data_IF_737158780751
#
_entry.id   IF_737158780751
#
_cell.length_a   1.000
_cell.length_b   1.000
_cell.length_c   1.000
_cell.angle_alpha   90.00
_cell.angle_beta   90.00
_cell.angle_gamma   90.00
#
_symmetry.space_group_name_H-M   'P 1'
#
loop_
_entity.id
_entity.type
_entity.pdbx_description
1 polymer ?
#
# COMPACT_ATOMS: atom_id res chain seq x y z
N UNK A 1 -22.24 34.92 21.95
CA UNK A 1 -21.83 34.42 23.16
C UNK A 1 -20.36 34.37 23.66
N UNK A 2 -19.91 34.91 23.14
CA UNK A 2 -18.08 34.77 23.16
C UNK A 2 -17.68 35.62 24.14
N UNK A 3 -18.03 36.63 25.09
CA UNK A 3 -17.66 37.88 25.58
C UNK A 3 -17.22 38.06 26.57
N UNK A 4 -17.05 36.87 27.54
CA UNK A 4 -16.64 36.57 29.04
C UNK A 4 -16.47 35.78 29.48
N UNK A 5 -15.20 34.95 29.41
CA UNK A 5 -14.38 33.99 29.56
C UNK A 5 -12.46 34.30 29.81
N UNK A 6 -12.16 33.76 30.96
CA UNK A 6 -10.90 33.86 31.45
C UNK A 6 -9.92 33.53 30.00
N UNK A 7 -8.56 34.40 30.19
CA UNK A 7 -8.06 34.01 29.09
C UNK A 7 -7.56 32.35 29.12
N UNK A 8 -7.89 31.64 30.39
CA UNK A 8 -7.59 29.87 30.26
C UNK A 8 -9.06 29.43 29.24
N UNK A 9 -9.96 30.25 29.31
CA UNK A 9 -10.98 29.80 28.36
C UNK A 9 -11.06 29.90 27.15
N UNK A 10 -10.13 30.96 27.12
CA UNK A 10 -9.93 31.10 25.10
C UNK A 10 -8.67 30.53 25.03
N UNK A 11 -7.74 29.89 25.85
CA UNK A 11 -6.50 29.08 25.11
C UNK A 11 -7.76 27.72 24.97
N UNK A 12 -7.79 27.49 25.79
CA UNK A 12 -8.89 26.00 25.58
C UNK A 12 -9.65 25.65 24.51
N UNK A 13 -10.50 26.94 24.09
CA UNK A 13 -11.35 26.90 22.79
C UNK A 13 -10.63 26.69 21.69
N UNK A 14 -9.23 27.68 21.56
CA UNK A 14 -8.57 27.50 20.52
C UNK A 14 -7.90 26.19 20.43
N UNK A 15 -7.40 25.79 21.91
CA UNK A 15 -6.71 24.30 21.44
C UNK A 15 -7.58 22.86 20.59
N UNK A 16 -8.87 23.68 21.25
CA UNK A 16 -10.01 22.39 20.96
C UNK A 16 -10.70 22.39 19.62
N UNK A 17 -10.88 24.10 19.34
CA UNK A 17 -10.66 24.23 17.54
C UNK A 17 -9.89 23.43 16.62
N UNK A 18 -8.18 23.74 17.34
CA UNK A 18 -7.27 23.45 16.24
C UNK A 18 -7.33 21.90 16.19
N UNK A 19 -7.66 21.04 17.28
CA UNK A 19 -7.81 19.60 17.45
C UNK A 19 -8.86 19.18 16.69
N UNK A 20 -9.73 19.64 17.03
CA UNK A 20 -11.40 19.31 15.98
C UNK A 20 -11.30 19.60 14.95
N UNK A 21 -10.91 20.40 14.00
CA UNK A 21 -10.81 20.51 12.89
C UNK A 21 -9.24 19.70 12.05
N UNK A 22 -8.55 19.91 12.71
CA UNK A 22 -7.24 18.73 12.45
C UNK A 22 -7.72 17.29 12.48
N UNK A 23 -8.38 16.49 13.03
CA UNK A 23 -8.99 15.64 13.54
C UNK A 23 -9.86 15.07 11.89
N UNK A 24 -10.76 16.27 12.19
CA UNK A 24 -12.31 16.25 10.71
C UNK A 24 -10.97 16.69 9.10
N UNK A 25 -10.11 17.06 9.43
CA UNK A 25 -9.22 17.20 8.23
C UNK A 25 -8.63 15.85 7.87
N UNK A 26 -8.34 15.27 8.92
CA UNK A 26 -7.50 13.86 8.90
C UNK A 26 -7.81 12.93 8.46
N UNK A 27 -9.43 13.12 9.20
CA UNK A 27 -10.45 11.96 8.82
C UNK A 27 -10.87 12.05 7.39
N UNK A 28 -11.02 13.54 7.00
CA UNK A 28 -11.44 13.43 5.76
C UNK A 28 -10.53 13.16 4.26
N UNK A 29 -9.07 13.37 4.99
CA UNK A 29 -7.91 12.96 4.21
C UNK A 29 -7.72 11.51 4.51
N UNK A 30 -7.84 10.89 5.28
CA UNK A 30 -7.16 9.84 5.44
C UNK A 30 -7.54 8.62 4.31
N UNK A 31 -8.60 8.56 3.39
CA UNK A 31 -9.06 7.49 2.36
C UNK A 31 -7.84 7.53 1.57
N UNK A 32 -7.90 8.72 1.18
CA UNK A 32 -6.92 9.03 -0.29
C UNK A 32 -5.34 8.94 0.35
N UNK A 33 -5.10 8.83 1.60
CA UNK A 33 -3.54 9.18 1.58
C UNK A 33 -3.82 7.17 2.30
N UNK A 34 -4.38 6.71 2.51
CA UNK A 34 -4.68 4.90 2.85
C UNK A 34 -4.37 4.50 0.94
N UNK A 35 -5.01 4.83 0.44
CA UNK A 35 -5.11 4.31 -0.73
C UNK A 35 -4.12 4.50 -1.95
N UNK A 36 -3.57 5.88 -1.92
CA UNK A 36 -2.32 6.15 -2.53
C UNK A 36 -1.08 5.71 -2.18
N UNK A 37 -0.89 5.90 -0.69
CA UNK A 37 0.31 5.76 0.49
C UNK A 37 0.32 4.54 0.76
N UNK A 38 -0.68 3.98 0.70
CA UNK A 38 -0.96 2.56 2.28
C UNK A 38 -0.50 2.59 3.71
N UNK A 39 -0.15 4.11 4.01
CA UNK A 39 0.24 4.33 5.10
C UNK A 39 -0.93 5.71 5.75
N UNK A 40 -1.10 5.34 7.18
CA UNK A 40 -1.65 6.38 8.00
C UNK A 40 -0.84 6.69 8.97
N UNK A 41 -0.76 8.20 9.47
CA UNK A 41 0.00 8.31 10.67
C UNK A 41 -1.20 9.02 11.73
N UNK A 42 -1.30 8.05 12.76
CA UNK A 42 -2.11 7.66 14.09
C UNK A 42 -2.11 8.70 14.77
N UNK A 43 -1.15 9.59 14.93
CA UNK A 43 -0.33 10.37 15.77
C UNK A 43 -0.59 12.31 15.09
N UNK A 44 -0.84 12.04 13.40
CA UNK A 44 -1.28 13.16 13.10
C UNK A 44 -1.42 14.37 13.72
N UNK A 45 -2.48 14.39 14.71
CA UNK A 45 -3.34 15.14 15.25
C UNK A 45 -2.51 15.53 16.75
N UNK A 46 -1.86 15.08 17.33
CA UNK A 46 -0.33 15.26 17.86
C UNK A 46 0.70 16.05 17.44
N UNK A 47 0.77 15.90 16.49
CA UNK A 47 2.05 16.77 15.98
C UNK A 47 1.78 18.15 15.48
N UNK A 48 0.51 18.15 14.84
CA UNK A 48 -0.34 19.42 14.16
C UNK A 48 -1.22 20.27 15.31
N UNK A 49 -1.21 19.43 16.48
CA UNK A 49 -1.46 20.82 17.60
C UNK A 49 -0.16 21.23 18.54
N UNK A 50 0.57 20.88 18.02
CA UNK A 50 2.25 21.76 18.01
C UNK A 50 2.59 22.70 16.77
N UNK A 51 2.62 21.89 15.67
CA UNK A 51 3.05 22.58 14.64
C UNK A 51 2.39 23.79 14.22
N UNK A 52 1.10 23.71 14.58
CA UNK A 52 0.37 24.72 13.92
C UNK A 52 0.49 25.94 14.63
N UNK A 53 0.21 26.26 15.80
CA UNK A 53 0.69 27.17 16.88
C UNK A 53 2.07 27.66 16.34
N UNK A 54 3.02 27.22 16.44
CA UNK A 54 4.79 27.37 16.34
C UNK A 54 4.47 27.60 14.77
N UNK A 55 4.34 27.17 13.96
CA UNK A 55 3.91 28.02 12.66
C UNK A 55 3.68 29.61 12.78
N UNK A 56 2.48 29.71 13.25
CA UNK A 56 1.53 30.95 13.22
C UNK A 56 1.87 31.80 14.20
N UNK A 57 2.44 31.48 15.26
CA UNK A 57 3.26 32.54 16.26
C UNK A 57 4.19 32.99 15.96
N UNK A 58 5.20 31.90 15.23
CA UNK A 58 7.04 32.35 15.44
C UNK A 58 7.41 32.06 14.21
N UNK A 59 6.96 31.09 12.81
CA UNK A 59 7.69 30.92 11.80
C UNK A 59 6.81 31.96 10.83
N UNK A 60 5.80 32.07 11.08
CA UNK A 60 4.73 32.97 9.74
C UNK A 60 5.42 34.69 9.74
N UNK A 61 5.06 35.13 10.96
CA UNK A 61 6.20 36.29 12.24
C UNK A 61 7.25 36.72 11.72
N UNK A 62 7.57 35.67 11.94
CA UNK A 62 9.06 36.07 11.81
C UNK A 62 10.19 35.72 10.44
N UNK A 63 9.21 35.26 9.57
CA UNK A 63 9.25 35.27 7.87
C UNK A 63 8.57 36.72 7.07
N UNK A 64 7.85 36.97 7.68
CA UNK A 64 7.17 38.53 7.27
C UNK A 64 7.93 39.21 7.33
N UNK A 65 8.13 39.57 8.66
CA UNK A 65 9.31 40.41 9.08
C UNK A 65 11.00 40.55 8.29
N UNK A 66 11.22 39.16 8.22
CA UNK A 66 12.34 39.26 7.52
C UNK A 66 12.49 39.34 5.96
N UNK A 67 11.36 39.15 5.27
CA UNK A 67 10.52 40.07 3.65
C UNK A 67 11.24 41.45 4.39
N UNK A 68 10.39 41.83 5.13
CA UNK A 68 10.74 43.31 5.43
C UNK A 68 11.66 44.20 5.54
N UNK A 69 12.66 43.25 6.56
CA UNK A 69 14.23 44.36 6.90
C UNK A 69 14.93 43.53 5.62
N UNK A 70 14.43 42.63 4.52
CA UNK A 70 15.42 42.56 3.48
C UNK A 70 16.06 43.57 2.73
N UNK A 71 15.41 44.71 2.66
CA UNK A 71 15.60 46.08 1.85
C UNK A 71 16.49 46.64 2.40
N UNK A 72 16.80 46.24 3.57
CA UNK A 72 17.59 47.20 4.75
C UNK A 72 19.24 46.09 5.32
N UNK A 73 18.86 45.17 4.36
CA UNK A 73 20.26 43.90 4.84
C UNK A 73 20.12 43.52 6.48
N UNK A 74 18.86 43.47 7.00
CA UNK A 74 18.67 43.20 8.46
C UNK A 74 17.97 42.12 8.97
N UNK A 75 18.10 41.47 7.75
CA UNK A 75 16.70 39.95 7.54
C UNK A 75 17.48 38.94 8.44
N UNK A 76 19.37 38.87 8.79
CA UNK A 76 19.30 37.59 9.35
C UNK A 76 19.30 37.53 10.67
N UNK A 77 18.19 38.34 11.40
CA UNK A 77 17.44 38.49 12.97
C UNK A 77 16.41 37.87 12.67
N UNK A 78 15.57 37.98 12.18
CA UNK A 78 14.35 37.12 11.83
C UNK A 78 14.36 36.31 11.28
N UNK A 79 15.29 35.96 10.81
CA UNK A 79 15.86 34.62 9.64
C UNK A 79 16.23 33.61 10.91
N UNK A 80 16.95 34.08 11.94
CA UNK A 80 17.37 33.11 13.29
C UNK A 80 16.50 33.11 14.00
N UNK A 81 15.12 33.79 13.71
CA UNK A 81 14.35 33.38 14.99
C UNK A 81 13.38 32.07 14.02
N UNK A 82 13.30 32.30 12.91
CA UNK A 82 11.95 31.35 11.99
C UNK A 82 13.30 30.28 12.15
N UNK A 83 14.64 30.27 11.88
CA UNK A 83 15.40 28.98 12.23
C UNK A 83 14.93 28.29 13.50
N UNK A 84 14.94 28.80 14.69
CA UNK A 84 14.69 28.25 15.63
C UNK A 84 13.10 27.45 15.77
N UNK A 85 12.44 28.24 15.15
CA UNK A 85 11.15 27.66 14.90
C UNK A 85 11.08 26.29 14.38
N UNK A 86 11.41 26.76 13.16
CA UNK A 86 11.72 25.25 12.20
C UNK A 86 12.43 23.97 13.10
N UNK A 87 13.22 24.33 13.76
CA UNK A 87 13.93 23.34 14.55
C UNK A 87 13.12 22.54 15.28
N UNK A 88 12.43 23.95 16.02
CA UNK A 88 11.25 23.32 16.70
C UNK A 88 10.23 22.35 16.40
N UNK A 89 9.79 22.54 15.02
CA UNK A 89 9.11 21.74 14.15
C UNK A 89 9.37 20.43 13.54
N UNK A 90 11.03 20.58 13.42
CA UNK A 90 11.38 19.33 13.39
C UNK A 90 11.41 18.51 13.89
N UNK A 91 11.59 19.06 15.55
CA UNK A 91 12.26 17.85 16.60
C UNK A 91 10.79 17.79 17.10
N UNK A 92 9.57 18.03 17.23
CA UNK A 92 8.10 17.17 17.02
C UNK A 92 7.96 16.75 16.22
N UNK A 93 8.10 16.68 15.15
CA UNK A 93 7.76 16.03 13.55
C UNK A 93 8.79 14.75 14.46
N UNK A 94 10.05 14.46 13.91
CA UNK A 94 10.99 13.58 14.65
C UNK A 94 10.35 12.90 16.09
N UNK A 95 9.76 13.50 17.05
CA UNK A 95 9.28 13.01 18.34
C UNK A 95 8.47 11.90 17.85
N UNK A 96 7.36 13.01 16.99
CA UNK A 96 5.90 11.93 17.14
C UNK A 96 6.42 10.59 15.83
N UNK A 97 7.25 11.13 14.75
CA UNK A 97 7.45 9.75 14.29
C UNK A 97 7.90 8.19 14.71
N UNK A 98 8.85 9.09 16.22
CA UNK A 98 9.83 7.57 16.56
C UNK A 98 8.68 6.81 17.54
N UNK A 99 7.08 7.61 17.96
CA UNK A 99 6.35 6.90 18.58
C UNK A 99 5.56 5.34 18.20
N UNK A 100 5.95 4.20 18.95
CA UNK A 100 5.74 3.27 18.51
C UNK A 100 4.20 3.20 17.68
N UNK A 101 3.80 2.65 16.60
CA UNK A 101 2.47 2.66 15.88
C UNK A 101 2.22 4.37 15.17
N UNK A 102 2.84 5.03 15.00
CA UNK A 102 2.34 5.83 13.96
C UNK A 102 1.97 5.71 12.81
N UNK A 103 3.28 4.77 12.43
CA UNK A 103 2.85 5.01 11.02
C UNK A 103 1.86 3.18 11.01
N UNK A 104 0.71 2.85 10.52
CA UNK A 104 0.41 2.39 10.05
C UNK A 104 0.17 1.83 9.05
N UNK A 105 0.54 0.83 8.40
CA UNK A 105 0.44 0.38 7.00
C UNK A 105 -1.20 -0.48 6.60
N UNK A 106 -1.75 -0.17 5.43
CA UNK A 106 -2.86 -0.59 4.96
C UNK A 106 -2.97 -1.26 3.98
N UNK A 107 -3.60 -2.34 3.63
CA UNK A 107 -3.79 -2.92 2.41
C UNK A 107 -4.66 -2.62 1.29
N UNK A 108 -3.97 -2.69 0.25
CA UNK A 108 -4.74 -1.80 -1.15
C UNK A 108 -5.86 -2.07 -1.12
N UNK A 109 -6.74 -0.56 -1.00
CA UNK A 109 -8.02 -0.12 -1.01
C UNK A 109 -8.55 -0.22 -2.30
N UNK A 110 -9.81 -1.16 -2.72
CA UNK A 110 -10.14 -0.56 -4.71
C UNK A 110 -10.51 0.33 -4.43
N UNK A 111 -10.78 1.17 -5.64
CA UNK A 111 -11.28 2.32 -6.17
C UNK A 111 -12.56 2.63 -6.06
N UNK A 112 -13.15 1.48 -6.09
CA UNK A 112 -14.46 1.23 -5.35
C UNK A 112 -15.13 2.08 -4.67
N UNK A 113 -14.63 1.36 -3.25
CA UNK A 113 -14.27 1.73 -1.71
C UNK A 113 -14.20 3.58 -1.53
N UNK A 114 -13.21 3.62 -2.31
CA UNK A 114 -12.89 5.47 -2.42
C UNK A 114 -13.90 6.39 -2.77
N UNK A 115 -14.16 6.02 -4.20
CA UNK A 115 -15.44 6.79 -4.98
C UNK A 115 -16.33 6.82 -3.67
N UNK A 116 -16.75 5.33 -3.19
CA UNK A 116 -18.24 5.50 -2.48
C UNK A 116 -17.93 6.45 -1.31
N UNK A 117 -17.34 6.28 -0.41
CA UNK A 117 -16.17 7.42 0.82
C UNK A 117 -16.42 8.76 -0.09
N UNK A 118 -15.44 9.17 -0.83
CA UNK A 118 -15.88 10.41 -1.58
C UNK A 118 -17.44 11.16 -1.80
N UNK A 119 -17.93 9.97 -2.20
CA UNK A 119 -19.41 10.59 -2.10
C UNK A 119 -20.07 10.70 -1.02
N UNK A 120 -20.26 10.02 -0.59
CA UNK A 120 -20.93 9.97 1.33
C UNK A 120 -20.26 11.30 2.07
N UNK A 121 -18.65 10.98 1.62
CA UNK A 121 -18.18 12.48 2.59
C UNK A 121 -18.60 14.11 1.86
N UNK A 122 -18.50 13.76 0.58
CA UNK A 122 -19.35 14.92 -0.47
C UNK A 122 -21.31 15.27 0.28
N UNK A 123 -21.77 13.81 0.21
CA UNK A 123 -23.33 14.63 0.41
C UNK A 123 -22.78 14.82 1.91
N UNK A 124 -22.30 14.12 2.61
CA UNK A 124 -22.08 14.67 4.42
C UNK A 124 -21.90 16.27 4.38
N UNK A 125 -21.03 16.78 3.60
CA UNK A 125 -20.53 18.17 4.02
C UNK A 125 -21.59 18.99 2.81
N UNK A 126 -22.06 18.54 1.58
CA UNK A 126 -22.71 19.79 1.41
C UNK A 126 -24.41 19.88 1.84
N UNK A 127 -25.15 18.23 2.34
CA UNK A 127 -26.54 18.46 2.89
C UNK A 127 -26.60 19.49 4.14
N UNK A 128 -27.70 20.15 4.47
CA UNK A 128 -28.00 20.52 6.08
C UNK A 128 -28.90 20.25 6.65
N UNK A 129 -29.86 19.21 6.10
CA UNK A 129 -31.05 18.69 6.90
C UNK A 129 -31.01 17.25 7.42
N UNK A 130 -31.82 16.52 7.91
CA UNK A 130 -31.39 15.35 8.70
C UNK A 130 -31.10 13.58 7.28
N UNK A 131 -31.30 14.24 5.92
CA UNK A 131 -30.76 13.48 5.05
C UNK A 131 -29.14 13.31 4.98
N UNK A 132 -29.00 14.21 5.59
CA UNK A 132 -27.08 14.28 5.66
C UNK A 132 -26.61 13.04 6.58
N UNK A 133 -27.67 12.74 7.27
CA UNK A 133 -26.94 11.26 7.99
C UNK A 133 -27.18 10.15 6.96
N UNK A 134 -27.94 9.88 5.44
CA UNK A 134 -27.89 9.25 4.69
C UNK A 134 -26.46 8.75 4.30
N UNK A 135 -25.42 10.10 4.07
CA UNK A 135 -24.15 10.32 3.88
C UNK A 135 -22.96 9.67 5.25
N UNK A 136 -23.54 9.22 6.19
CA UNK A 136 -22.81 8.90 7.16
C UNK A 136 -22.55 7.26 6.78
N UNK A 137 -23.91 6.21 6.09
CA UNK A 137 -24.27 4.80 5.75
C UNK A 137 -23.55 5.09 4.70
N UNK A 138 -23.06 5.69 3.40
CA UNK A 138 -22.37 6.17 2.15
C UNK A 138 -21.38 5.20 2.36
N UNK A 139 -20.51 6.44 3.68
CA UNK A 139 -19.50 6.23 4.21
C UNK A 139 -18.79 4.89 4.74
N UNK A 140 -19.72 4.37 5.48
CA UNK A 140 -19.77 3.45 6.36
C UNK A 140 -19.69 2.18 5.41
N UNK A 141 -20.58 2.37 4.42
CA UNK A 141 -20.18 1.09 3.50
C UNK A 141 -19.14 1.04 2.41
N UNK A 142 -18.44 2.23 1.93
CA UNK A 142 -17.22 2.23 1.53
C UNK A 142 -16.48 1.85 2.70
N UNK A 143 -16.41 2.14 3.92
CA UNK A 143 -15.47 1.61 5.16
C UNK A 143 -15.65 0.23 4.98
N UNK A 144 -16.53 -0.41 4.77
CA UNK A 144 -17.00 -1.75 4.82
C UNK A 144 -16.54 -3.00 3.76
N UNK A 145 -16.15 -1.93 2.85
CA UNK A 145 -16.06 -2.72 0.99
C UNK A 145 -14.35 -2.08 1.00
N UNK A 146 -13.47 -1.63 2.16
CA UNK A 146 -12.42 -1.09 1.98
C UNK A 146 -11.55 -2.48 3.01
N UNK A 147 -12.50 -2.86 4.14
CA UNK A 147 -12.17 -3.19 5.27
C UNK A 147 -12.26 -5.01 4.21
N UNK A 148 -13.24 -5.29 3.61
CA UNK A 148 -13.67 -7.08 2.90
C UNK A 148 -12.67 -6.72 1.40
N UNK A 149 -11.32 -5.66 1.18
CA UNK A 149 -10.71 -6.01 0.26
C UNK A 149 -9.87 -6.85 -0.36
N UNK A 150 -9.88 -7.98 -0.75
CA UNK A 150 -9.04 -9.19 -1.28
C UNK A 150 -7.96 -8.64 -1.33
N UNK A 151 -6.90 -9.26 -0.25
CA UNK A 151 -5.54 -8.88 -0.32
C UNK A 151 -4.59 -10.92 -1.10
N UNK A 152 -3.47 -10.14 -2.04
CA UNK A 152 -3.32 -11.44 -2.76
C UNK A 152 -2.28 -12.56 -2.09
N UNK A 153 -2.72 -13.46 -2.47
CA UNK A 153 -2.19 -14.66 -1.60
C UNK A 153 -0.66 -14.69 -1.77
N UNK A 154 -0.11 -14.60 -3.47
CA UNK A 154 1.34 -15.01 -4.16
C UNK A 154 1.59 -13.57 -4.66
N UNK A 155 2.73 -13.09 -4.48
CA UNK A 155 3.25 -11.40 -5.99
C UNK A 155 4.48 -12.27 -6.57
N UNK A 156 4.59 -12.26 -7.39
CA UNK A 156 5.61 -12.77 -8.18
C UNK A 156 6.13 -11.27 -9.22
N UNK A 157 7.60 -10.80 -9.00
CA UNK A 157 8.15 -10.16 -9.82
C UNK A 157 8.29 -10.03 -11.31
N UNK A 158 8.71 -8.92 -12.11
CA UNK A 158 8.88 -8.56 -13.20
C UNK A 158 9.66 -9.34 -14.17
N UNK A 159 11.00 -9.56 -13.13
CA UNK A 159 12.20 -10.03 -12.98
C UNK A 159 12.19 -11.66 -12.50
N UNK A 160 11.13 -12.29 -12.02
CA UNK A 160 10.98 -13.54 -11.40
C UNK A 160 12.46 -13.55 -10.17
N UNK A 161 12.55 -12.93 -9.77
CA UNK A 161 13.56 -12.96 -8.60
C UNK A 161 13.46 -13.37 -7.48
N UNK A 162 12.17 -12.72 -7.27
CA UNK A 162 11.57 -12.98 -5.77
C UNK A 162 9.90 -12.72 -6.08
N UNK A 163 9.60 -13.67 -4.86
CA UNK A 163 8.26 -13.80 -4.78
C UNK A 163 7.96 -13.87 -3.32
N UNK A 164 6.59 -13.16 -3.48
CA UNK A 164 5.84 -13.18 -1.90
C UNK A 164 4.61 -13.65 -1.64
N UNK A 165 4.85 -14.28 -0.95
CA UNK A 165 3.61 -15.18 0.08
C UNK A 165 3.17 -14.78 0.65
N UNK A 166 1.50 -14.21 1.26
CA UNK A 166 0.57 -13.76 2.40
C UNK A 166 0.60 -14.63 3.26
N UNK A 167 1.06 -14.56 4.20
CA UNK A 167 0.21 -15.57 5.48
C UNK A 167 -0.44 -14.71 6.26
N UNK A 168 -1.04 -15.47 7.52
CA UNK A 168 -1.59 -15.14 8.55
C UNK A 168 -1.10 -14.06 9.61
N UNK A 169 0.66 -14.68 9.82
CA UNK A 169 1.74 -13.99 10.50
C UNK A 169 2.58 -12.74 10.15
N UNK A 170 2.44 -12.37 8.48
CA UNK A 170 2.79 -11.74 7.82
C UNK A 170 3.36 -12.11 6.15
N UNK A 171 3.75 -11.42 5.36
CA UNK A 171 4.28 -11.50 4.05
C UNK A 171 6.05 -12.36 4.08
N UNK A 172 5.51 -13.61 4.05
CA UNK A 172 7.18 -14.15 3.45
C UNK A 172 7.84 -13.89 2.08
N UNK A 173 8.72 -13.49 1.70
CA UNK A 173 9.66 -13.54 0.66
C UNK A 173 10.83 -14.88 0.37
N UNK A 174 10.24 -15.27 -0.91
CA UNK A 174 11.22 -16.15 -1.30
C UNK A 174 11.50 -16.10 -2.57
N UNK A 175 12.45 -17.05 -3.00
CA UNK A 175 13.82 -17.05 -4.50
C UNK A 175 15.24 -16.75 -4.14
N UNK A 176 15.42 -17.01 -5.40
CA UNK A 176 17.01 -16.93 -5.72
C UNK A 176 17.37 -15.33 -5.05
N UNK A 177 16.58 -14.30 -5.55
CA UNK A 177 16.79 -12.71 -5.53
C UNK A 177 16.45 -12.58 -4.07
N UNK A 178 16.42 -12.83 -3.02
CA UNK A 178 15.96 -12.60 -1.62
C UNK A 178 17.02 -11.54 -1.24
N UNK A 179 18.06 -11.61 -0.99
CA UNK A 179 19.27 -11.00 -0.61
C UNK A 179 19.00 -9.73 -1.25
N UNK A 180 19.09 -9.53 -2.89
CA UNK A 180 19.52 -8.15 -3.75
C UNK A 180 18.21 -7.28 -3.77
N UNK A 181 16.77 -7.45 -3.67
CA UNK A 181 15.65 -6.84 -4.37
C UNK A 181 15.22 -6.39 -3.29
N UNK A 182 15.81 -5.43 -2.26
CA UNK A 182 15.67 -4.41 -1.13
C UNK A 182 13.78 -3.59 -1.76
N UNK A 183 14.52 -3.19 -2.66
CA UNK A 183 13.25 -2.16 -3.21
C UNK A 183 11.89 -3.02 -3.32
N UNK A 184 11.80 -3.75 -4.56
CA UNK A 184 10.62 -4.14 -4.55
C UNK A 184 9.84 -4.79 -3.04
N UNK A 185 10.88 -5.76 -2.20
CA UNK A 185 10.15 -5.50 -1.05
C UNK A 185 9.89 -5.18 -0.26
N UNK A 186 10.46 -3.75 0.11
CA UNK A 186 9.50 -2.61 0.70
C UNK A 186 8.55 -2.31 -0.16
N UNK A 187 8.55 -2.16 -0.85
CA UNK A 187 7.10 -1.77 -1.77
C UNK A 187 6.13 -2.50 -1.69
N UNK A 188 6.15 -3.97 -1.63
CA UNK A 188 5.52 -5.23 -1.60
C UNK A 188 4.64 -5.25 0.02
N UNK A 189 5.77 -5.26 0.99
CA UNK A 189 5.52 -4.42 2.61
C UNK A 189 4.89 -3.59 2.74
N UNK A 190 4.83 -2.42 2.15
CA UNK A 190 4.19 -1.26 2.16
C UNK A 190 2.64 -1.19 1.94
N UNK A 191 2.38 -1.89 0.43
CA UNK A 191 1.29 -2.12 0.00
C UNK A 191 0.38 -3.16 0.23
N UNK A 192 1.45 -4.20 1.32
CA UNK A 192 0.49 -5.12 1.95
C UNK A 192 0.37 -5.18 3.58
N UNK A 193 0.94 -3.92 3.80
CA UNK A 193 -0.03 -3.60 5.30
C UNK A 193 1.18 -3.70 6.34
N UNK A 194 2.27 -3.86 5.93
CA UNK A 194 3.31 -4.69 6.73
C UNK A 194 4.82 -4.40 6.93
N UNK A 195 5.31 -3.64 8.37
CA UNK A 195 6.44 -3.01 8.68
C UNK A 195 7.90 -3.93 8.77
N UNK A 196 7.60 -5.48 8.90
CA UNK A 196 8.60 -6.39 8.43
C UNK A 196 8.17 -7.44 7.94
N UNK A 197 9.21 -8.09 6.70
CA UNK A 197 9.26 -9.75 5.70
C UNK A 197 9.64 -10.56 6.67
N UNK A 198 9.37 -11.48 6.95
CA UNK A 198 10.06 -12.76 7.22
C UNK A 198 10.65 -13.09 5.76
N UNK A 199 12.26 -13.24 5.80
CA UNK A 199 12.52 -14.29 4.73
C UNK A 199 12.84 -15.27 4.52
N UNK A 200 12.18 -16.24 4.19
CA UNK A 200 12.51 -17.67 3.94
C UNK A 200 13.66 -17.58 3.13
N UNK A 201 14.73 -18.18 4.01
CA UNK A 201 16.28 -18.53 3.00
C UNK A 201 16.83 -20.01 3.01
N UNK A 202 16.18 -20.40 2.56
CA UNK A 202 16.55 -22.12 2.80
C UNK A 202 15.58 -23.08 2.50
N UNK A 203 15.93 -24.66 3.00
CA UNK A 203 15.41 -25.50 3.71
C UNK A 203 14.69 -25.77 4.25
N UNK A 204 14.04 -25.14 5.12
CA UNK A 204 13.06 -24.32 6.24
C UNK A 204 12.14 -24.46 6.04
N UNK A 205 11.04 -25.90 5.91
CA UNK A 205 9.56 -25.83 6.39
C UNK A 205 9.56 -24.84 7.24
N UNK A 206 9.07 -23.63 7.43
CA UNK A 206 8.01 -22.86 8.29
C UNK A 206 6.90 -22.89 8.09
N UNK A 207 6.38 -24.07 8.70
CA UNK A 207 5.16 -24.37 8.75
C UNK A 207 4.12 -23.07 9.92
N UNK A 208 3.67 -21.65 8.89
CA UNK A 208 3.22 -21.54 9.32
C UNK A 208 1.76 -21.72 8.98
N UNK A 209 0.86 -21.19 9.82
CA UNK A 209 -0.36 -22.63 10.68
C UNK A 209 -1.10 -22.62 9.47
N UNK A 210 -1.47 -22.01 8.54
CA UNK A 210 -2.59 -21.70 7.80
C UNK A 210 -2.34 -21.84 5.87
N UNK A 211 -1.18 -21.27 5.81
CA UNK A 211 -0.31 -21.44 4.53
C UNK A 211 0.98 -22.23 4.58
N UNK A 212 1.09 -23.17 4.70
CA UNK A 212 2.67 -24.12 4.49
C UNK A 212 3.47 -23.76 3.26
N UNK A 213 4.38 -23.46 3.47
CA UNK A 213 5.21 -23.18 2.31
C UNK A 213 6.84 -24.24 2.62
N UNK A 214 6.88 -25.12 1.44
CA UNK A 214 7.66 -25.95 1.24
C UNK A 214 8.89 -25.36 0.22
N UNK A 215 10.20 -25.29 0.70
CA UNK A 215 10.74 -24.48 -0.17
C UNK A 215 12.33 -25.67 -0.20
N UNK A 216 12.61 -25.94 -1.57
CA UNK A 216 14.29 -26.64 -1.77
C UNK A 216 15.15 -25.76 -2.44
N UNK A 217 15.96 -26.51 -3.10
CA UNK A 217 16.55 -24.94 -4.09
C UNK A 217 16.41 -24.98 -5.51
N UNK A 218 15.06 -25.61 -5.60
CA UNK A 218 14.62 -25.53 -7.38
C UNK A 218 13.47 -24.64 -7.13
N UNK A 219 12.57 -24.94 -6.20
CA UNK A 219 11.44 -23.98 -5.77
C UNK A 219 11.37 -23.74 -4.58
N UNK A 220 9.98 -23.41 -4.41
CA UNK A 220 8.26 -23.87 -3.61
C UNK A 220 7.14 -23.88 -3.58
N UNK A 221 6.67 -25.43 -3.06
CA UNK A 221 5.35 -25.45 -2.84
C UNK A 221 4.63 -24.53 -2.05
N UNK A 222 3.70 -24.02 -2.50
CA UNK A 222 2.89 -23.23 -1.50
C UNK A 222 1.21 -23.65 -1.52
N UNK A 223 0.77 -23.98 -0.20
CA UNK A 223 -0.49 -24.62 -0.38
C UNK A 223 -1.68 -23.38 0.00
N UNK A 224 -2.57 -23.25 -0.76
CA UNK A 224 -3.48 -22.26 -0.47
C UNK A 224 -4.80 -22.29 -0.72
N UNK A 225 -6.20 -22.13 0.00
CA UNK A 225 -7.14 -21.91 0.32
C UNK A 225 -7.61 -23.72 0.82
N UNK A 226 -8.33 -24.23 -0.03
CA UNK A 226 -8.72 -25.69 0.57
C UNK A 226 -7.95 -26.69 -0.36
N UNK A 227 -6.16 -26.73 0.18
CA UNK A 227 -5.17 -27.18 -0.57
C UNK A 227 -4.72 -27.51 -1.52
N UNK A 228 -5.25 -26.53 -2.29
CA UNK A 228 -4.76 -26.08 -3.80
C UNK A 228 -3.12 -25.79 -4.00
N UNK A 229 -2.35 -27.06 -4.66
CA UNK A 229 -0.79 -26.39 -4.62
C UNK A 229 -0.50 -25.80 -5.77
N UNK A 230 0.28 -24.64 -5.28
CA UNK A 230 1.06 -23.90 -6.12
C UNK A 230 2.52 -23.83 -6.39
N UNK A 231 3.16 -24.31 -7.61
CA UNK A 231 4.79 -23.91 -7.33
C UNK A 231 4.95 -23.00 -7.79
N UNK A 232 6.13 -22.71 -7.41
CA UNK A 232 7.11 -21.53 -7.38
C UNK A 232 8.49 -21.87 -7.69
N UNK A 233 9.00 -21.53 -9.09
CA UNK A 233 9.91 -22.77 -9.74
C UNK A 233 10.80 -21.45 -10.41
N UNK A 234 12.73 -21.85 -9.82
CA UNK A 234 13.52 -21.08 -10.26
C UNK A 234 13.94 -22.16 -10.83
N UNK A 235 14.08 -23.55 -10.75
CA UNK A 235 14.78 -24.28 -11.52
C UNK A 235 14.56 -24.82 -12.32
N UNK A 236 14.49 -25.08 -13.62
CA UNK A 236 14.09 -26.23 -14.69
C UNK A 236 14.03 -27.37 -14.39
N UNK A 237 14.94 -28.28 -13.24
CA UNK A 237 14.15 -29.28 -12.60
C UNK A 237 13.25 -29.90 -11.89
N UNK A 238 12.63 -28.76 -11.43
CA UNK A 238 11.62 -28.78 -10.05
C UNK A 238 10.15 -28.98 -11.61
N UNK A 239 10.18 -28.46 -12.66
CA UNK A 239 9.28 -28.67 -13.80
C UNK A 239 9.04 -30.09 -14.47
N UNK A 240 9.52 -30.79 -14.33
CA UNK A 240 9.36 -32.43 -14.33
C UNK A 240 8.50 -33.32 -13.44
N UNK A 241 8.24 -33.02 -12.53
CA UNK A 241 7.34 -33.12 -11.50
C UNK A 241 6.19 -32.30 -11.15
N UNK A 242 6.33 -30.91 -11.31
CA UNK A 242 5.00 -30.15 -10.88
C UNK A 242 4.64 -30.39 -12.04
N UNK A 243 4.55 -30.10 -13.13
CA UNK A 243 3.54 -30.08 -14.08
C UNK A 243 2.75 -31.25 -14.49
N UNK A 244 2.46 -32.34 -13.19
CA UNK A 244 1.97 -33.25 -13.48
C UNK A 244 0.84 -33.43 -12.02
N UNK A 245 1.35 -32.54 -10.85
CA UNK A 245 1.04 -32.70 -9.36
C UNK A 245 0.19 -31.68 -9.17
N UNK A 246 0.94 -30.31 -9.43
CA UNK A 246 0.50 -28.54 -8.90
C UNK A 246 -1.05 -28.26 -9.62
N UNK A 247 -1.48 -27.46 -9.44
CA UNK A 247 -3.11 -27.13 -9.12
C UNK A 247 -2.20 -25.62 -10.56
N UNK A 248 -1.29 -24.66 -10.48
CA UNK A 248 -0.86 -23.45 -10.95
C UNK A 248 0.38 -23.10 -10.72
N UNK A 249 1.16 -23.49 -11.60
CA UNK A 249 2.88 -22.87 -11.91
C UNK A 249 3.19 -21.10 -12.00
N UNK A 250 4.32 -21.14 -11.10
CA UNK A 250 4.71 -19.52 -11.33
C UNK A 250 6.57 -19.93 -11.34
N UNK A 251 6.91 -20.17 -12.89
CA UNK A 251 8.35 -20.01 -12.80
C UNK A 251 8.75 -18.69 -13.46
N UNK A 252 10.20 -18.91 -12.59
CA UNK A 252 10.99 -17.71 -12.74
C UNK A 252 12.00 -18.67 -14.46
N UNK A 253 11.79 -19.67 -15.06
CA UNK A 253 12.34 -20.70 -15.88
C UNK A 253 11.24 -20.73 -17.27
N UNK A 254 11.91 -20.53 -18.15
CA UNK A 254 11.04 -20.83 -19.58
C UNK A 254 10.42 -21.79 -19.49
N UNK A 255 9.03 -22.37 -19.20
CA UNK A 255 8.24 -23.46 -19.48
C UNK A 255 8.29 -24.11 -21.16
N UNK A 256 9.67 -24.70 -21.52
CA UNK A 256 9.21 -25.45 -22.97
C UNK A 256 8.07 -26.42 -22.72
N UNK A 257 7.92 -26.84 -21.99
CA UNK A 257 6.85 -28.04 -22.20
C UNK A 257 5.57 -27.93 -22.05
N UNK A 258 4.63 -29.10 -22.40
CA UNK A 258 3.25 -29.00 -21.96
C UNK A 258 2.97 -29.40 -20.51
N UNK A 259 2.44 -28.49 -19.77
CA UNK A 259 2.15 -29.06 -18.19
C UNK A 259 0.17 -29.35 -18.28
N UNK A 260 -0.35 -30.38 -18.57
CA UNK A 260 -1.48 -30.68 -19.31
C UNK A 260 -2.39 -30.14 -17.72
N UNK A 261 -1.95 -30.23 -16.28
CA UNK A 261 -3.09 -30.66 -15.02
C UNK A 261 -2.96 -28.82 -14.91
N UNK A 262 -2.06 -28.12 -14.55
CA UNK A 262 -2.22 -26.72 -13.85
C UNK A 262 -2.78 -26.22 -14.57
N UNK A 263 -3.96 -25.41 -14.32
CA UNK A 263 -5.14 -24.69 -15.32
C UNK A 263 -4.32 -23.39 -15.46
N UNK A 264 -3.62 -23.36 -14.83
CA UNK A 264 -2.43 -21.99 -14.71
C UNK A 264 -1.16 -22.10 -14.89
N UNK A 265 -0.36 -21.35 -16.03
CA UNK A 265 0.97 -21.33 -15.89
C UNK A 265 1.34 -20.27 -16.67
N UNK A 266 2.63 -19.96 -15.52
CA UNK A 266 2.77 -18.02 -15.95
C UNK A 266 4.46 -18.44 -15.96
N UNK A 267 5.10 -18.11 -16.75
CA UNK A 267 6.82 -18.55 -17.08
C UNK A 267 7.49 -17.22 -17.15
N UNK A 268 8.48 -17.20 -17.41
CA UNK A 268 9.39 -16.02 -17.48
C UNK A 268 9.21 -15.08 -18.25
N UNK A 269 8.39 -15.71 -19.69
CA UNK A 269 8.28 -14.85 -21.32
C UNK A 269 6.80 -13.89 -20.38
N UNK A 270 6.04 -14.40 -19.37
CA UNK A 270 4.36 -13.69 -19.27
C UNK A 270 5.24 -13.27 -18.15
N UNK A 271 6.18 -12.85 -17.49
CA UNK A 271 6.14 -12.10 -16.07
C UNK A 271 7.49 -11.11 -16.74
N UNK A 272 7.87 -11.49 -17.99
CA UNK A 272 9.17 -10.10 -18.70
C UNK A 272 7.61 -9.39 -19.86
N UNK A 273 6.55 -10.16 -20.09
CA UNK A 273 6.05 -9.51 -21.20
C UNK A 273 4.76 -8.32 -20.40
N UNK A 274 4.44 -9.05 -19.24
CA UNK A 274 3.34 -8.41 -18.84
C UNK A 274 3.17 -8.14 -17.50
N UNK A 275 4.73 -8.28 -16.28
CA UNK A 275 5.89 -7.74 -15.15
C UNK A 275 5.48 -8.22 -13.88
N UNK A 276 4.78 -7.92 -13.23
CA UNK A 276 4.37 -8.38 -12.02
C UNK A 276 3.16 -9.18 -11.97
N UNK A 277 2.91 -10.24 -11.16
CA UNK A 277 1.73 -10.91 -11.24
C UNK A 277 1.17 -10.82 -9.73
N UNK A 278 0.02 -11.27 -9.72
CA UNK A 278 -0.61 -11.11 -8.24
C UNK A 278 -2.16 -12.23 -8.62
N UNK A 279 -1.83 -13.30 -7.67
CA UNK A 279 -2.46 -14.34 -7.39
C UNK A 279 -3.92 -14.13 -6.22
N UNK A 280 -5.29 -14.26 -6.55
CA UNK A 280 -5.78 -14.14 -5.61
C UNK A 280 -6.76 -15.39 -5.31
N UNK A 281 -7.11 -15.94 -4.37
CA UNK A 281 -7.94 -16.98 -4.45
C UNK A 281 -9.56 -16.63 -4.32
N UNK A 282 -10.09 -17.37 -4.80
CA UNK A 282 -11.56 -17.04 -4.93
C UNK A 282 -12.00 -18.37 -4.49
N UNK A 283 -12.29 -19.02 -3.36
CA UNK A 283 -12.81 -20.16 -3.28
C UNK A 283 -12.24 -21.34 -3.76
N UNK A 284 -11.97 -21.99 -4.89
CA UNK A 284 -11.29 -23.05 -5.53
C UNK A 284 -10.74 -22.28 -6.84
N UNK A 285 -11.27 -21.05 -7.36
CA UNK A 285 -10.51 -20.50 -8.17
C UNK A 285 -9.30 -19.91 -7.65
N UNK A 286 -7.95 -19.99 -8.80
CA UNK A 286 -7.22 -18.91 -8.76
C UNK A 286 -7.54 -17.76 -9.87
N UNK A 287 -7.61 -16.52 -9.43
CA UNK A 287 -7.72 -15.38 -10.26
C UNK A 287 -6.50 -14.74 -10.23
N UNK A 288 -5.98 -14.42 -11.54
CA UNK A 288 -4.81 -13.35 -11.79
C UNK A 288 -4.80 -12.27 -11.99
N UNK A 289 -4.09 -11.30 -11.57
CA UNK A 289 -3.50 -9.88 -12.24
C UNK A 289 -2.60 -9.60 -12.22
N UNK A 290 -2.06 -9.20 -13.55
CA UNK A 290 -0.93 -8.64 -14.03
C UNK A 290 -0.60 -6.98 -14.07
N UNK A 291 0.46 -6.53 -13.54
CA UNK A 291 0.76 -5.12 -13.62
C UNK A 291 -0.04 -4.23 -15.17
N UNK A 292 0.31 -5.00 -16.25
CA UNK A 292 0.33 -4.48 -17.34
C UNK A 292 -1.46 -4.17 -17.59
N UNK A 293 -2.16 -4.86 -16.87
CA UNK A 293 -3.96 -4.81 -16.97
C UNK A 293 -4.38 -3.39 -16.04
N UNK A 294 -3.71 -3.40 -15.47
CA UNK A 294 -4.16 -2.49 -14.37
C UNK A 294 -3.52 -0.65 -15.17
N UNK A 295 -2.25 -1.11 -15.71
CA UNK A 295 -1.29 0.10 -15.80
C UNK A 295 -1.90 0.46 -17.38
N UNK A 296 -2.30 -0.30 -18.03
CA UNK A 296 -2.84 -0.11 -19.80
C UNK A 296 -1.76 0.12 -20.59
N UNK A 297 -1.92 0.26 -21.92
CA UNK A 297 -0.98 0.33 -22.80
C UNK A 297 -0.80 1.60 -23.22
N UNK A 298 0.32 2.24 -22.67
CA UNK A 298 0.94 3.57 -22.54
C UNK A 298 1.66 4.01 -23.55
N UNK A 299 2.35 5.18 -24.10
CA UNK A 299 3.03 5.18 -25.03
C UNK A 299 4.59 5.13 -25.00
N UNK A 300 4.83 5.12 -23.81
CA UNK A 300 6.20 4.78 -22.99
C UNK A 300 6.22 2.87 -22.37
N UNK A 301 5.63 2.74 -22.42
CA UNK A 301 5.65 1.41 -22.13
C UNK A 301 5.97 0.46 -23.37
N UNK A 302 6.51 -0.55 -22.96
CA UNK A 302 6.71 -1.51 -24.25
C UNK A 302 5.58 -2.24 -24.69
N UNK A 303 5.18 -1.69 -25.99
CA UNK A 303 3.86 -2.22 -26.70
C UNK A 303 4.30 -4.40 -26.45
N UNK A 304 3.51 -5.20 -26.12
CA UNK A 304 3.68 -6.72 -26.03
C UNK A 304 3.47 -6.64 -27.66
N UNK A 305 4.02 -7.52 -28.36
CA UNK A 305 3.75 -7.65 -29.90
C UNK A 305 2.24 -8.00 -29.88
N UNK A 306 1.61 -7.83 -30.63
CA UNK A 306 -0.14 -8.22 -30.52
C UNK A 306 0.06 -9.55 -30.67
N UNK A 307 -0.54 -10.20 -30.16
CA UNK A 307 -1.01 -11.99 -30.46
C UNK A 307 -1.42 -11.82 -31.66
N UNK A 308 -1.09 -12.31 -32.76
CA UNK A 308 -1.64 -13.26 -34.33
C UNK A 308 -2.54 -13.54 -33.34
N UNK A 309 -3.73 -13.59 -33.96
CA UNK A 309 -4.82 -14.63 -33.89
C UNK A 309 -4.61 -15.76 -34.76
N UNK A 310 -4.86 -16.63 -34.01
CA UNK A 310 -4.90 -18.33 -34.20
C UNK A 310 -5.88 -18.75 -35.07
N UNK A 311 -5.05 -18.87 -36.12
CA UNK A 311 -5.41 -19.05 -37.44
C UNK A 311 -6.96 -20.37 -37.61
N UNK A 312 -7.12 -21.07 -36.62
CA UNK A 312 -8.23 -21.72 -36.20
C UNK A 312 -8.84 -21.30 -35.23
N UNK A 313 -9.68 -20.21 -35.80
CA UNK A 313 -11.35 -20.10 -35.60
C UNK A 313 -12.25 -21.05 -36.09
N UNK A 314 -13.43 -21.18 -35.26
CA UNK A 314 -14.30 -22.68 -35.21
C UNK A 314 -14.53 -22.38 -36.82
N UNK A 315 -14.84 -23.60 -37.74
CA UNK A 315 -15.52 -23.36 -39.19
C UNK A 315 -16.96 -23.24 -38.54
N UNK A 316 -17.91 -22.13 -39.00
CA UNK A 316 -19.45 -21.90 -38.70
C UNK A 316 -20.04 -23.02 -39.95
#
# INVERSE_FOLDING_TARGET
FWRKGSWLRRSVTYISGVGLTTLIAGLATSPFAAFHFHHLASYGIIANLISVPLTALCIMPAALVAVLLMPFGLEAFPLGIMGLGIEGLLSTARAVAALPGNLRTFPAIPLSALIIISTGGLWLCLWQRWWRITGALVVSAGVLIAWMAEVPVILASENAEIFAVQTKQGIEVIGPGVRGNRYTKAAWLERAGYSKASAVSGETSTIAPDVPIRCDHMGCIVTVGHNRKVSVVWDEGALLEDCWIMDAIISAVPVRRRCDRPHLVVDRFDLWRNGAYALYVDGDDIRVEHSRDVRGDRPWTRAARRERPDPRGPES
#
